data_IF_373394902164
#
_entry.id   IF_373394902164
#
_cell.length_a   1.000
_cell.length_b   1.000
_cell.length_c   1.000
_cell.angle_alpha   90.00
_cell.angle_beta   90.00
_cell.angle_gamma   90.00
#
_symmetry.space_group_name_H-M   'P 1'
#
loop_
_entity.id
_entity.type
_entity.pdbx_description
1 polymer ?
#
# COMPACT_ATOMS: atom_id res chain seq x y z
N UNK A 1 -3.58 34.84 -13.29
CA UNK A 1 -5.61 35.13 -13.61
C UNK A 1 -6.06 34.22 -14.25
N UNK A 2 -6.47 33.43 -13.60
CA UNK A 2 -7.50 32.79 -13.23
C UNK A 2 -8.93 33.03 -14.65
N UNK A 3 -9.52 31.76 -14.81
CA UNK A 3 -10.59 31.27 -14.14
C UNK A 3 -10.64 30.02 -14.10
N UNK A 4 -11.24 29.33 -12.71
CA UNK A 4 -11.92 28.06 -13.13
C UNK A 4 -13.33 28.28 -13.34
N UNK A 5 -14.34 27.32 -14.18
CA UNK A 5 -15.33 26.98 -14.57
C UNK A 5 -15.55 26.18 -13.69
N UNK A 6 -16.60 26.59 -12.82
CA UNK A 6 -17.36 25.33 -11.86
C UNK A 6 -19.07 24.94 -12.61
N UNK A 7 -18.96 24.09 -12.73
CA UNK A 7 -19.99 23.21 -13.55
C UNK A 7 -20.81 23.03 -12.15
N UNK A 8 -21.97 23.98 -12.29
CA UNK A 8 -22.88 23.49 -10.95
C UNK A 8 -24.21 23.00 -11.93
N UNK A 9 -24.16 21.77 -10.92
CA UNK A 9 -25.18 20.75 -11.33
C UNK A 9 -26.62 21.48 -10.05
N UNK A 10 -27.52 21.73 -11.65
CA UNK A 10 -29.08 21.43 -11.13
C UNK A 10 -29.64 20.44 -10.99
N UNK A 11 -29.69 20.23 -8.86
CA UNK A 11 -30.89 18.96 -8.92
C UNK A 11 -32.29 19.79 -9.14
N UNK A 12 -33.12 18.97 -9.76
CA UNK A 12 -34.41 19.34 -10.35
C UNK A 12 -35.28 18.48 -8.82
N UNK A 13 -35.83 19.51 -8.22
CA UNK A 13 -37.09 18.96 -7.69
C UNK A 13 -38.12 18.43 -8.54
N UNK A 14 -38.23 16.91 -7.96
CA UNK A 14 -39.49 16.51 -8.64
C UNK A 14 -39.94 14.94 -7.86
N UNK A 15 -41.37 15.54 -6.74
CA UNK A 15 -42.19 14.78 -6.67
C UNK A 15 -41.86 13.46 -6.29
N UNK A 16 -42.46 13.45 -4.59
CA UNK A 16 -42.70 12.65 -3.63
C UNK A 16 -44.54 11.95 -4.73
N UNK A 17 -44.41 10.52 -4.52
CA UNK A 17 -45.75 9.82 -4.35
C UNK A 17 -45.72 8.49 -4.66
N UNK A 18 -45.45 7.27 -4.25
CA UNK A 18 -46.78 6.11 -4.41
C UNK A 18 -46.39 5.23 -3.36
N UNK A 19 -47.12 5.79 -2.04
CA UNK A 19 -47.39 4.38 -1.02
C UNK A 19 -48.63 3.45 -1.99
N UNK A 20 -48.00 2.37 -1.76
CA UNK A 20 -48.85 0.81 -2.68
C UNK A 20 -48.58 -0.37 -1.86
N UNK A 21 -49.74 -0.78 -1.00
CA UNK A 21 -49.65 -1.79 -0.23
C UNK A 21 -49.07 -3.20 -0.31
N UNK A 22 -48.39 -3.42 0.30
CA UNK A 22 -47.58 -4.90 -0.26
C UNK A 22 -46.55 -5.77 1.33
N UNK A 23 -47.77 -5.79 1.87
CA UNK A 23 -47.16 -6.41 4.03
C UNK A 23 -46.60 -7.66 3.36
N UNK A 24 -45.72 -8.21 3.18
CA UNK A 24 -44.63 -9.30 3.21
C UNK A 24 -42.93 -9.24 2.91
N UNK A 25 -42.15 -8.39 4.23
CA UNK A 25 -40.90 -8.35 3.57
C UNK A 25 -39.90 -7.52 4.42
N UNK A 26 -40.67 -7.53 5.57
CA UNK A 26 -40.19 -6.41 6.97
C UNK A 26 -38.44 -7.09 6.83
N UNK A 27 -38.09 -8.01 6.09
CA UNK A 27 -36.82 -8.57 6.96
C UNK A 27 -35.73 -8.41 5.92
N UNK A 28 -34.57 -7.02 6.67
CA UNK A 28 -33.54 -7.10 5.94
C UNK A 28 -33.61 -6.07 4.60
N UNK A 29 -34.36 -4.84 5.31
CA UNK A 29 -33.38 -3.79 4.49
C UNK A 29 -32.15 -3.33 5.75
N UNK A 30 -31.36 -4.32 5.76
CA UNK A 30 -29.91 -3.91 6.37
C UNK A 30 -29.01 -2.79 6.15
N UNK A 31 -29.17 -1.55 6.52
CA UNK A 31 -28.48 -0.48 6.00
C UNK A 31 -27.46 -0.83 6.11
N UNK A 32 -26.71 -0.84 4.78
CA UNK A 32 -25.51 -0.73 4.28
C UNK A 32 -24.56 0.28 4.27
N UNK A 33 -25.23 1.18 5.61
CA UNK A 33 -24.62 2.46 5.69
C UNK A 33 -23.24 2.06 6.82
N UNK A 34 -22.31 2.29 5.95
CA UNK A 34 -21.00 2.18 6.02
C UNK A 34 -20.89 2.64 7.78
N UNK A 35 -20.46 2.23 8.68
CA UNK A 35 -20.15 1.95 10.32
C UNK A 35 -19.46 3.02 10.53
N UNK A 36 -19.59 3.78 11.79
CA UNK A 36 -18.71 4.53 11.65
C UNK A 36 -17.17 4.77 11.61
N UNK A 37 -15.99 4.46 11.00
CA UNK A 37 -15.20 4.46 11.56
C UNK A 37 -14.59 5.06 12.78
N UNK A 38 -13.97 4.26 13.90
CA UNK A 38 -13.63 5.08 14.70
C UNK A 38 -12.23 4.69 15.20
N UNK A 39 -11.28 5.56 15.43
CA UNK A 39 -9.82 5.76 15.50
C UNK A 39 -9.80 5.07 16.71
N UNK A 40 -9.02 3.37 16.68
CA UNK A 40 -8.62 2.89 17.99
C UNK A 40 -7.83 4.46 18.32
N UNK A 41 -7.49 4.04 20.38
CA UNK A 41 -6.40 4.94 20.60
C UNK A 41 -5.27 4.65 20.32
N UNK A 42 -4.25 5.32 19.69
CA UNK A 42 -3.23 5.10 19.17
C UNK A 42 -2.06 4.18 19.83
N UNK A 43 -1.80 2.92 19.83
CA UNK A 43 -0.98 1.79 20.06
C UNK A 43 0.02 2.89 21.38
N UNK A 44 0.93 1.83 22.17
CA UNK A 44 1.98 2.58 22.91
C UNK A 44 3.34 2.48 22.36
N UNK A 45 3.65 1.87 21.46
CA UNK A 45 4.77 2.69 20.00
C UNK A 45 4.19 2.22 18.78
N UNK A 46 4.92 2.57 17.40
CA UNK A 46 4.97 2.25 16.51
C UNK A 46 6.60 1.62 16.05
N UNK A 47 6.18 0.26 15.21
CA UNK A 47 7.35 -0.30 14.99
C UNK A 47 8.28 -0.15 13.63
N UNK A 48 7.41 0.18 12.56
CA UNK A 48 8.05 0.41 11.22
C UNK A 48 7.06 1.46 10.06
N UNK A 49 7.58 2.09 9.25
CA UNK A 49 7.01 1.93 7.78
C UNK A 49 7.06 0.83 6.94
N UNK A 50 5.96 0.49 6.70
CA UNK A 50 5.36 -0.60 5.43
C UNK A 50 5.44 0.32 4.09
N UNK A 51 6.49 -0.10 3.24
CA UNK A 51 6.37 0.26 1.17
C UNK A 51 5.65 -0.75 0.85
N UNK A 52 4.81 -0.77 0.02
CA UNK A 52 3.80 -1.89 -0.63
C UNK A 52 3.65 -1.20 -1.73
N UNK A 53 2.97 -1.87 -3.04
CA UNK A 53 2.53 -1.85 -4.28
C UNK A 53 1.49 -1.02 -4.36
N UNK A 54 0.59 -0.47 -4.90
CA UNK A 54 -0.48 0.22 -5.20
C UNK A 54 -1.48 -1.37 -5.73
N UNK A 55 -0.89 -1.71 -6.10
CA UNK A 55 -1.70 -2.94 -6.84
C UNK A 55 -3.05 -3.37 -6.03
N UNK A 56 -4.53 -3.54 -6.45
CA UNK A 56 -4.98 -3.75 -5.85
C UNK A 56 -5.08 -5.16 -4.85
N UNK A 57 -5.06 -5.89 -5.96
CA UNK A 57 -5.24 -7.34 -5.54
C UNK A 57 -4.10 -7.52 -4.07
N UNK A 58 -3.23 -6.66 -3.75
CA UNK A 58 -1.99 -6.44 -2.56
C UNK A 58 -2.58 -5.75 -1.66
N UNK A 59 -3.67 -5.14 -1.92
CA UNK A 59 -4.09 -3.81 -0.42
C UNK A 59 -4.79 -4.63 0.55
N UNK A 60 -5.50 -5.81 0.32
CA UNK A 60 -6.02 -6.64 1.40
C UNK A 60 -5.19 -7.50 2.38
N UNK A 61 -4.73 -8.02 1.41
CA UNK A 61 -3.50 -9.46 1.81
C UNK A 61 -2.72 -8.27 2.71
N UNK A 62 -1.94 -7.91 1.93
CA UNK A 62 -0.63 -6.94 2.74
C UNK A 62 -0.84 -6.29 4.07
N UNK A 63 -1.66 -5.90 4.36
CA UNK A 63 -2.58 -5.43 5.32
C UNK A 63 -2.76 -6.58 6.45
N UNK A 64 -3.78 -7.69 6.49
CA UNK A 64 -3.78 -8.88 6.86
C UNK A 64 -2.60 -9.60 7.25
N UNK A 65 -1.12 -9.41 6.03
CA UNK A 65 -0.27 -10.06 6.58
C UNK A 65 0.50 -8.91 8.14
N UNK A 66 0.13 -7.77 7.82
CA UNK A 66 0.78 -6.91 8.97
C UNK A 66 -0.29 -7.29 9.89
N UNK A 67 -1.33 -7.19 9.87
CA UNK A 67 -1.93 -7.69 11.78
C UNK A 67 -1.71 -9.24 12.15
N UNK A 68 -1.61 -10.20 11.51
CA UNK A 68 -1.00 -11.18 11.36
C UNK A 68 0.45 -11.50 11.91
N UNK A 69 0.96 -10.39 12.14
CA UNK A 69 2.42 -9.96 12.91
C UNK A 69 2.26 -9.55 13.79
N UNK A 70 1.09 -9.28 14.25
CA UNK A 70 0.61 -8.27 15.45
C UNK A 70 1.00 -6.82 15.81
N UNK A 71 1.19 -6.45 14.00
CA UNK A 71 1.49 -4.78 13.32
C UNK A 71 0.29 -4.43 13.07
N UNK A 72 -1.36 -4.54 13.61
CA UNK A 72 -2.43 -3.68 14.06
C UNK A 72 -2.34 -2.19 14.67
N UNK A 73 -2.60 -1.21 13.65
CA UNK A 73 -2.28 -0.11 13.92
C UNK A 73 -0.69 0.42 14.98
N UNK A 74 -0.14 -0.57 14.60
CA UNK A 74 1.90 -0.20 14.79
C UNK A 74 2.67 0.00 13.67
N UNK A 75 2.42 0.32 12.40
CA UNK A 75 2.94 0.98 11.60
C UNK A 75 2.33 2.10 10.58
N UNK A 76 3.55 2.75 9.75
CA UNK A 76 2.87 3.68 9.03
C UNK A 76 2.77 3.11 7.62
N UNK A 77 1.95 3.38 6.46
CA UNK A 77 2.02 2.33 5.26
C UNK A 77 2.30 3.70 4.23
N UNK A 78 2.92 3.34 3.54
CA UNK A 78 3.45 4.20 2.20
C UNK A 78 2.84 3.03 0.77
N UNK A 79 2.11 3.30 0.48
CA UNK A 79 1.80 2.80 -1.13
C UNK A 79 2.46 3.02 -2.28
N UNK A 80 3.16 2.68 -3.23
CA UNK A 80 4.12 2.87 -4.09
C UNK A 80 4.05 2.42 -5.32
N UNK A 81 3.78 2.46 -6.74
CA UNK A 81 3.74 1.71 -8.01
C UNK A 81 5.22 0.64 -7.51
N UNK A 82 4.92 -0.63 -7.93
CA UNK A 82 6.22 -1.35 -7.57
C UNK A 82 6.94 -1.28 -6.02
N UNK A 83 6.49 -1.02 -5.01
CA UNK A 83 6.60 -0.77 -3.77
C UNK A 83 8.45 -0.21 -3.87
N UNK A 84 9.50 -1.32 -3.50
CA UNK A 84 10.83 -1.28 -3.46
C UNK A 84 11.04 -0.67 -4.37
N UNK A 85 10.39 -1.23 -5.88
CA UNK A 85 10.91 -0.61 -7.16
C UNK A 85 10.75 0.45 -7.77
N UNK A 86 9.33 1.21 -6.94
CA UNK A 86 9.24 2.62 -7.29
C UNK A 86 10.52 3.46 -6.20
N UNK A 87 10.73 3.03 -5.58
CA UNK A 87 12.10 3.61 -4.44
C UNK A 87 13.62 3.41 -5.26
N UNK A 88 13.44 2.86 -6.08
CA UNK A 88 15.26 2.69 -6.23
C UNK A 88 15.43 2.05 -7.73
N UNK A 89 14.55 2.02 -8.61
CA UNK A 89 14.44 2.18 -10.18
C UNK A 89 15.00 3.21 -10.71
N UNK A 90 16.33 3.14 -11.59
CA UNK A 90 16.38 4.61 -12.11
C UNK A 90 14.95 5.57 -13.82
N UNK A 91 14.11 4.40 -14.11
CA UNK A 91 12.98 4.73 -14.52
C UNK A 91 11.92 5.53 -13.71
N UNK A 92 12.04 5.77 -12.33
CA UNK A 92 11.16 6.00 -11.17
C UNK A 92 11.85 7.13 -10.45
N UNK A 93 12.88 7.55 -10.87
CA UNK A 93 14.22 8.50 -10.58
C UNK A 93 13.99 9.75 -9.42
N UNK A 94 12.43 10.25 -10.20
CA UNK A 94 11.79 11.34 -9.58
C UNK A 94 10.77 11.25 -8.19
N UNK A 95 10.45 9.44 -8.37
CA UNK A 95 9.92 8.99 -6.82
C UNK A 95 11.05 9.18 -5.83
N UNK A 96 11.99 9.16 -6.02
CA UNK A 96 12.92 8.59 -4.95
C UNK A 96 12.75 9.35 -3.54
N UNK A 97 13.04 10.55 -4.14
CA UNK A 97 13.10 11.50 -2.84
C UNK A 97 11.67 11.07 -1.88
N UNK A 98 10.43 11.57 -2.47
CA UNK A 98 9.28 10.98 -1.88
C UNK A 98 9.18 10.15 -1.23
N UNK A 99 9.90 8.90 -1.29
CA UNK A 99 10.20 7.75 -0.86
C UNK A 99 11.01 8.14 0.61
N UNK A 100 12.20 8.49 0.43
CA UNK A 100 12.89 8.56 1.05
C UNK A 100 13.06 9.16 2.53
N UNK A 101 12.18 10.80 1.87
CA UNK A 101 11.93 11.90 3.04
C UNK A 101 10.88 11.59 3.83
N UNK A 102 9.79 10.50 3.59
CA UNK A 102 8.77 9.92 3.96
C UNK A 102 9.21 8.48 4.52
N UNK A 103 10.16 8.15 4.73
CA UNK A 103 10.88 7.40 5.90
C UNK A 103 11.60 8.15 6.52
N UNK A 104 12.17 9.10 6.55
CA UNK A 104 12.96 10.05 7.34
C UNK A 104 11.60 10.87 8.36
N UNK A 105 10.64 11.32 7.54
CA UNK A 105 9.69 11.92 8.44
C UNK A 105 8.67 10.66 9.44
N UNK A 106 8.68 9.51 9.25
CA UNK A 106 7.87 8.45 9.82
C UNK A 106 9.37 8.01 10.68
N UNK A 107 10.35 8.08 10.84
CA UNK A 107 11.28 7.95 12.02
C UNK A 107 11.02 9.21 13.09
N UNK A 108 11.26 10.28 12.54
CA UNK A 108 11.26 11.18 13.49
C UNK A 108 9.82 11.57 13.91
N UNK A 109 8.60 11.39 13.49
CA UNK A 109 7.29 11.51 14.11
C UNK A 109 7.02 10.05 14.84
N UNK A 110 7.21 9.24 14.68
CA UNK A 110 6.44 7.93 14.84
C UNK A 110 8.11 7.22 15.55
N UNK A 111 9.00 7.36 15.82
CA UNK A 111 9.82 6.57 16.69
C UNK A 111 10.36 5.49 15.96
N UNK A 112 10.08 5.08 14.97
CA UNK A 112 10.08 3.90 14.10
C UNK A 112 11.57 3.95 14.04
N UNK A 113 12.22 2.12 14.31
CA UNK A 113 13.41 1.80 14.02
C UNK A 113 13.16 0.82 12.78
N UNK A 114 11.92 0.61 11.85
CA UNK A 114 12.19 -0.34 10.70
C UNK A 114 11.56 -0.08 9.46
N UNK A 115 12.05 -0.65 8.54
CA UNK A 115 10.93 -0.60 7.79
C UNK A 115 11.08 -1.52 7.09
N UNK A 116 9.87 -2.13 6.34
CA UNK A 116 8.89 -3.27 6.00
C UNK A 116 9.16 -3.14 4.19
N UNK A 117 9.46 -3.60 3.30
CA UNK A 117 9.61 -3.22 1.90
C UNK A 117 8.42 -5.46 1.59
N UNK A 118 7.42 -4.81 1.03
CA UNK A 118 6.55 -5.96 0.30
C UNK A 118 6.62 -6.05 -0.87
N UNK A 119 6.96 -6.51 -1.86
CA UNK A 119 6.97 -6.70 -3.08
C UNK A 119 5.67 -7.56 -3.63
N UNK A 120 5.56 -7.97 -4.63
CA UNK A 120 4.36 -8.74 -4.88
C UNK A 120 4.37 -8.97 -6.58
N UNK A 121 4.43 -10.55 -6.95
CA UNK A 121 4.41 -11.27 -7.98
C UNK A 121 3.42 -10.91 -8.69
N UNK A 122 3.37 -11.06 -10.24
CA UNK A 122 3.09 -10.45 -11.20
C UNK A 122 2.71 -9.04 -11.20
N UNK A 123 3.96 -8.35 -10.96
CA UNK A 123 4.10 -6.46 -11.09
C UNK A 123 4.04 -5.72 -12.05
N UNK A 124 3.15 -5.30 -12.74
CA UNK A 124 3.29 -4.52 -13.55
C UNK A 124 3.98 -3.16 -13.50
N UNK A 125 4.19 -2.89 -12.26
CA UNK A 125 5.22 -1.60 -12.29
C UNK A 125 6.87 -1.99 -12.51
N UNK A 126 6.86 -3.52 -12.31
CA UNK A 126 8.38 -3.76 -12.43
C UNK A 126 8.61 -4.48 -14.20
N UNK A 127 7.49 -4.32 -14.31
CA UNK A 127 7.66 -5.03 -15.71
C UNK A 127 7.83 -3.40 -16.51
N UNK A 128 7.09 -2.19 -16.47
CA UNK A 128 7.59 -1.14 -16.81
C UNK A 128 8.82 -0.66 -16.35
N UNK A 129 9.69 -0.70 -15.57
CA UNK A 129 10.77 -0.34 -15.06
C UNK A 129 12.06 -1.37 -15.51
N UNK A 130 11.87 -2.52 -15.70
CA UNK A 130 12.84 -3.46 -15.78
C UNK A 130 12.46 -4.22 -17.50
N UNK A 131 11.35 -4.11 -17.92
CA UNK A 131 11.55 -4.88 -18.87
C UNK A 131 9.80 -5.99 -18.86
N UNK A 132 9.07 -6.62 -20.11
CA UNK A 132 8.15 -7.30 -19.86
C UNK A 132 9.09 -8.85 -19.41
N UNK A 133 10.02 -8.99 -19.88
CA UNK A 133 10.66 -10.44 -19.77
C UNK A 133 11.54 -10.63 -18.05
N UNK A 134 11.47 -9.33 -17.15
CA UNK A 134 11.82 -9.27 -15.85
C UNK A 134 10.89 -10.01 -15.10
N UNK A 135 9.58 -10.77 -15.35
CA UNK A 135 8.56 -11.38 -14.55
C UNK A 135 8.41 -12.56 -15.31
N UNK A 136 9.10 -13.13 -16.52
CA UNK A 136 8.85 -13.91 -17.30
C UNK A 136 8.11 -15.60 -16.90
N UNK A 137 8.73 -15.96 -15.77
CA UNK A 137 8.81 -17.37 -15.24
C UNK A 137 9.07 -16.70 -13.80
N UNK A 138 8.26 -17.42 -12.43
CA UNK A 138 9.19 -17.74 -11.38
C UNK A 138 10.80 -17.28 -10.52
N UNK A 139 11.13 -17.61 -11.35
CA UNK A 139 12.44 -18.01 -11.38
C UNK A 139 12.96 -16.15 -11.38
N UNK A 140 12.94 -16.02 -13.02
CA UNK A 140 13.33 -14.80 -13.29
C UNK A 140 12.54 -13.60 -12.50
N UNK A 141 11.70 -13.52 -11.89
CA UNK A 141 10.69 -12.83 -11.57
C UNK A 141 11.39 -12.98 -9.96
N UNK A 142 11.83 -13.85 -9.41
CA UNK A 142 12.83 -13.96 -7.61
C UNK A 142 13.97 -13.18 -7.93
N UNK A 143 14.59 -13.43 -9.37
CA UNK A 143 15.59 -12.99 -9.42
C UNK A 143 15.77 -11.93 -9.39
N UNK A 144 14.84 -10.82 -10.03
CA UNK A 144 14.64 -9.44 -10.07
C UNK A 144 14.29 -9.03 -8.55
N UNK A 145 13.25 -9.83 -8.42
CA UNK A 145 12.89 -8.88 -6.83
C UNK A 145 14.01 -9.15 -5.63
N UNK A 146 14.45 -9.99 -6.04
CA UNK A 146 15.89 -10.01 -5.07
C UNK A 146 16.87 -9.15 -5.15
N UNK A 147 17.17 -8.62 -6.32
CA UNK A 147 18.08 -7.43 -6.56
C UNK A 147 17.60 -6.21 -6.72
N UNK A 148 15.79 -6.21 -6.76
CA UNK A 148 15.28 -4.75 -6.55
C UNK A 148 15.35 -4.76 -4.86
N UNK A 149 15.05 -5.31 -3.91
CA UNK A 149 14.98 -5.61 -2.76
C UNK A 149 16.42 -5.43 -1.93
N UNK A 150 17.28 -6.10 -2.63
CA UNK A 150 19.03 -5.69 -2.16
C UNK A 150 19.25 -4.48 -2.13
N UNK A 151 18.94 -3.55 -3.60
CA UNK A 151 19.17 -2.37 -3.53
C UNK A 151 18.59 -1.21 -2.44
N UNK A 152 17.29 -1.59 -2.36
CA UNK A 152 16.51 -0.89 -1.58
C UNK A 152 17.20 -0.87 0.04
N UNK A 153 17.57 -2.11 0.46
CA UNK A 153 18.02 -2.60 1.40
C UNK A 153 19.39 -1.89 1.69
N UNK A 154 20.47 -1.65 0.81
CA UNK A 154 21.41 -0.78 0.82
C UNK A 154 21.43 0.65 0.98
N UNK A 155 20.49 0.95 -0.18
CA UNK A 155 20.11 2.40 -0.15
C UNK A 155 19.30 2.91 1.73
N UNK A 156 18.26 1.92 2.28
CA UNK A 156 17.99 2.41 3.45
C UNK A 156 18.83 2.58 4.48
N UNK A 157 19.82 1.37 4.49
CA UNK A 157 21.08 1.36 5.26
C UNK A 157 22.02 2.55 5.29
N UNK A 158 22.36 2.89 4.49
CA UNK A 158 23.03 4.32 3.73
C UNK A 158 22.58 5.32 4.37
N UNK A 159 20.92 5.50 4.16
CA UNK A 159 20.42 7.06 4.89
C UNK A 159 19.89 7.17 6.43
N UNK A 160 19.85 5.93 7.03
CA UNK A 160 19.72 5.41 8.34
C UNK A 160 20.28 4.10 8.86
N UNK A 161 21.90 4.51 9.10
CA UNK A 161 22.65 3.30 9.64
C UNK A 161 21.83 2.66 10.76
N UNK A 162 21.81 1.80 10.93
CA UNK A 162 21.18 1.10 12.42
C UNK A 162 19.69 0.91 12.03
N UNK A 163 18.97 1.22 10.87
CA UNK A 163 17.25 0.54 10.77
C UNK A 163 17.28 -0.24 10.56
N UNK A 164 16.11 -1.30 11.10
CA UNK A 164 16.08 -2.63 10.50
C UNK A 164 15.12 -2.91 9.33
N UNK A 165 15.86 -3.55 8.78
CA UNK A 165 15.16 -3.76 6.66
C UNK A 165 14.64 -4.84 6.80
N UNK A 166 13.57 -4.97 6.44
CA UNK A 166 13.05 -6.40 6.17
C UNK A 166 12.26 -6.07 4.62
N UNK A 167 12.42 -7.46 3.88
CA UNK A 167 12.35 -7.30 2.71
C UNK A 167 11.62 -8.36 2.05
N UNK A 168 10.33 -8.60 1.55
CA UNK A 168 9.37 -9.20 1.71
C UNK A 168 9.16 -9.98 -0.31
N UNK A 169 8.34 -10.82 -0.68
CA UNK A 169 7.77 -10.87 -2.05
C UNK A 169 6.54 -11.71 -1.52
N UNK A 170 5.49 -10.94 -1.80
CA UNK A 170 4.25 -12.03 -2.03
C UNK A 170 3.59 -12.49 -3.41
N UNK A 171 3.43 -13.41 -3.15
CA UNK A 171 2.51 -14.06 -4.23
C UNK A 171 0.68 -13.86 -4.49
N UNK A 172 0.14 -14.32 -5.70
CA UNK A 172 -1.41 -13.95 -6.15
C UNK A 172 -1.78 -14.66 -4.93
N UNK A 173 -1.71 -16.01 -4.25
CA UNK A 173 -2.12 -16.56 -3.11
C UNK A 173 -2.15 -15.93 -1.62
N UNK A 174 -1.56 -14.94 -1.49
CA UNK A 174 -1.23 -14.39 -0.31
C UNK A 174 0.07 -15.10 0.28
N UNK A 175 0.46 -16.48 -0.02
CA UNK A 175 2.14 -16.90 0.47
C UNK A 175 3.53 -15.85 0.28
N UNK A 176 3.56 -15.41 1.43
CA UNK A 176 4.83 -14.73 1.47
C UNK A 176 6.14 -14.96 2.03
N UNK A 177 6.87 -14.45 1.21
CA UNK A 177 8.16 -15.37 1.23
C UNK A 177 9.70 -14.73 1.73
N UNK A 178 10.46 -14.62 2.52
CA UNK A 178 11.58 -13.43 2.23
C UNK A 178 12.55 -13.41 1.56
N UNK A 179 13.08 -12.22 1.81
CA UNK A 179 14.21 -11.87 0.20
C UNK A 179 15.14 -11.34 0.71
N UNK A 180 16.36 -12.26 0.78
CA UNK A 180 17.82 -11.35 1.70
C UNK A 180 17.82 -11.89 3.40
N UNK A 181 18.78 -11.15 3.60
CA UNK A 181 18.41 -11.45 5.38
C UNK A 181 17.45 -10.70 6.37
#
# INVERSE_FOLDING_TARGET
>A
MNSAEHIGLKLGRRRLLALGAGTLGLGALASNAPGNATTDPPPEGYEALLLMCIDPRFVHPTNEYMVQRGLLNRYSQFALAGAAAGAVSQHWESWHNTFWDNLAASIELHSIDGVIAVNHRDCGAVQIAYGEDSISTPEIETATHERILGTFRQEALRRHPGIDVETWLMALDGTVQKIGP
#
